data_IF_097593483590
#
_entry.id   IF_097593483590
#
_cell.length_a   1.000
_cell.length_b   1.000
_cell.length_c   1.000
_cell.angle_alpha   90.00
_cell.angle_beta   90.00
_cell.angle_gamma   90.00
#
_symmetry.space_group_name_H-M   'P 1'
#
loop_
_entity.id
_entity.type
_entity.pdbx_description
1 polymer ?
#
# COMPACT_ATOMS: atom_id res chain seq x y z
N UNK A 1 -37.20 -8.01 41.37
CA UNK A 1 -35.96 -7.40 41.28
C UNK A 1 -35.40 -7.36 39.93
N UNK A 2 -35.27 -6.77 38.70
CA UNK A 2 -34.55 -7.09 37.62
C UNK A 2 -33.23 -6.77 37.85
N UNK A 3 -32.04 -7.57 37.39
CA UNK A 3 -30.80 -7.74 37.68
C UNK A 3 -30.19 -6.86 36.14
N UNK A 4 -30.14 -5.44 36.49
CA UNK A 4 -29.17 -4.79 35.04
C UNK A 4 -28.00 -5.16 34.90
N UNK A 5 -28.17 -5.96 33.49
CA UNK A 5 -26.81 -5.86 33.04
C UNK A 5 -26.43 -5.19 32.21
N UNK A 6 -25.43 -3.95 33.02
CA UNK A 6 -24.68 -3.11 32.47
C UNK A 6 -23.76 -3.69 31.13
N UNK A 7 -24.16 -3.10 30.29
CA UNK A 7 -22.89 -3.62 28.82
C UNK A 7 -21.85 -2.69 29.13
N UNK A 8 -20.29 -3.38 30.10
CA UNK A 8 -19.35 -2.23 30.08
C UNK A 8 -18.87 -1.96 28.66
N UNK A 9 -19.33 -1.02 27.70
CA UNK A 9 -18.83 -0.42 26.44
C UNK A 9 -17.24 -0.25 26.86
N UNK A 10 -16.41 -1.11 25.77
CA UNK A 10 -14.81 -1.23 26.18
C UNK A 10 -14.56 -0.01 25.45
N UNK A 11 -13.88 0.98 26.12
CA UNK A 11 -13.61 1.80 25.76
C UNK A 11 -12.47 1.93 24.27
N UNK A 12 -12.89 2.56 23.64
CA UNK A 12 -12.36 2.90 22.16
C UNK A 12 -10.95 3.00 22.68
N UNK A 13 -9.81 2.34 22.39
CA UNK A 13 -8.44 2.37 22.96
C UNK A 13 -7.95 4.13 21.97
N UNK A 14 -7.41 4.85 22.45
CA UNK A 14 -7.50 6.41 21.81
C UNK A 14 -5.86 5.91 20.74
N UNK A 15 -5.92 6.49 19.49
CA UNK A 15 -5.18 5.60 18.84
C UNK A 15 -3.67 6.61 19.21
N UNK A 16 -2.47 5.80 18.82
CA UNK A 16 -1.19 6.15 19.58
C UNK A 16 -0.91 8.08 18.43
N UNK A 17 -0.40 8.31 18.79
CA UNK A 17 -0.26 9.91 17.47
C UNK A 17 0.88 9.71 16.88
N UNK A 18 1.24 9.47 15.76
CA UNK A 18 2.37 9.68 15.04
C UNK A 18 3.22 10.59 14.59
N UNK A 19 4.01 11.26 15.43
CA UNK A 19 4.78 12.05 15.86
C UNK A 19 6.56 12.25 15.07
N UNK A 20 6.97 13.04 14.83
CA UNK A 20 8.52 12.71 14.50
C UNK A 20 9.36 11.93 15.21
N UNK A 21 9.07 12.21 16.82
CA UNK A 21 9.97 11.53 17.65
C UNK A 21 9.66 9.95 17.94
N UNK A 22 8.15 9.51 17.70
CA UNK A 22 7.60 8.08 17.41
C UNK A 22 8.50 7.69 15.97
N UNK A 23 8.62 8.30 15.26
CA UNK A 23 8.97 7.76 14.20
C UNK A 23 10.79 7.68 14.00
N UNK A 24 11.55 8.22 14.49
CA UNK A 24 12.64 8.22 15.34
C UNK A 24 13.04 7.23 15.94
N UNK A 25 12.20 6.65 17.20
CA UNK A 25 12.22 5.48 18.00
C UNK A 25 11.57 4.15 17.32
N UNK A 26 11.12 4.99 16.08
CA UNK A 26 10.61 3.52 15.50
C UNK A 26 11.69 3.66 14.05
N UNK A 27 12.58 3.12 13.87
CA UNK A 27 13.76 3.79 12.73
C UNK A 27 13.18 2.96 11.67
N UNK A 28 13.44 3.18 10.24
CA UNK A 28 13.52 2.10 9.13
C UNK A 28 14.55 1.01 9.17
N UNK A 29 14.46 0.02 8.85
CA UNK A 29 15.39 -0.55 8.67
C UNK A 29 16.95 0.01 7.54
N UNK A 30 18.18 -0.46 8.06
CA UNK A 30 19.45 1.02 7.76
C UNK A 30 19.26 0.54 5.98
N UNK A 31 19.86 1.58 5.14
CA UNK A 31 19.80 1.18 3.65
C UNK A 31 21.20 -0.27 3.41
N UNK A 32 20.31 -1.34 2.72
CA UNK A 32 21.76 -2.13 2.37
C UNK A 32 22.58 -1.85 1.35
N UNK A 33 23.35 -2.76 1.37
CA UNK A 33 24.90 -2.16 0.16
C UNK A 33 24.51 -2.09 -1.06
N UNK A 34 23.66 -2.40 -1.17
CA UNK A 34 22.80 -2.93 -2.75
C UNK A 34 21.54 -2.81 -3.10
N UNK A 35 21.21 -2.95 -4.50
CA UNK A 35 19.56 -2.45 -4.71
C UNK A 35 19.13 -4.01 -4.54
N UNK A 36 19.52 -4.95 -4.44
CA UNK A 36 19.25 -6.33 -3.82
C UNK A 36 18.59 -6.48 -2.43
N UNK A 37 19.18 -6.47 -1.70
CA UNK A 37 19.20 -5.89 -0.10
C UNK A 37 17.94 -4.81 0.48
N UNK A 38 17.90 -3.74 -0.85
CA UNK A 38 16.87 -2.71 -0.51
C UNK A 38 15.39 -3.11 -0.84
N UNK A 39 15.07 -4.48 -1.99
CA UNK A 39 13.93 -5.02 -2.14
C UNK A 39 13.25 -4.26 -3.57
N UNK A 40 12.23 -5.36 -3.95
CA UNK A 40 11.89 -5.22 -5.19
C UNK A 40 10.12 -4.90 -5.08
N UNK A 41 9.72 -3.98 -5.58
CA UNK A 41 8.67 -3.75 -5.82
C UNK A 41 7.50 -3.95 -7.28
N UNK A 42 6.85 -4.59 -7.38
CA UNK A 42 5.97 -4.62 -8.05
C UNK A 42 4.78 -3.99 -8.71
N UNK A 43 4.22 -3.07 -9.66
CA UNK A 43 2.91 -2.78 -9.66
C UNK A 43 2.23 -3.06 -10.33
N UNK A 44 1.18 -3.30 -10.32
CA UNK A 44 -0.18 -3.90 -11.35
C UNK A 44 -0.81 -2.97 -10.91
N UNK A 45 -0.92 -2.57 -12.55
CA UNK A 45 -2.36 -1.25 -12.75
C UNK A 45 -1.55 -1.05 -13.88
N UNK A 46 -2.24 0.53 -14.00
CA UNK A 46 -1.96 1.46 -15.22
C UNK A 46 -2.87 1.18 -16.99
N UNK A 47 -4.16 1.28 -16.43
CA UNK A 47 -4.51 1.58 -17.91
C UNK A 47 -4.44 2.07 -19.29
N UNK A 48 -4.86 1.91 -20.20
CA UNK A 48 -4.27 2.67 -21.38
C UNK A 48 -4.87 4.56 -20.73
N UNK A 49 -5.67 4.40 -20.12
CA UNK A 49 -6.21 6.07 -20.18
C UNK A 49 -5.43 6.68 -18.85
N UNK A 50 -4.81 5.50 -17.78
CA UNK A 50 -4.80 6.26 -16.50
C UNK A 50 -3.18 5.88 -16.19
N UNK A 51 -2.48 5.41 -17.62
CA UNK A 51 -1.21 4.72 -17.38
C UNK A 51 -0.25 5.95 -15.75
N UNK A 52 -0.17 6.96 -15.91
CA UNK A 52 0.05 8.03 -14.76
C UNK A 52 0.39 7.09 -13.40
N UNK A 53 -0.83 6.80 -12.94
CA UNK A 53 -1.08 6.36 -11.73
C UNK A 53 0.19 5.47 -11.39
N UNK A 54 0.18 4.53 -12.31
CA UNK A 54 1.38 2.78 -11.97
C UNK A 54 2.38 4.06 -12.13
N UNK A 55 2.73 4.98 -12.94
CA UNK A 55 3.98 5.67 -12.92
C UNK A 55 4.64 6.31 -11.26
N UNK A 56 3.60 7.62 -11.12
CA UNK A 56 3.59 8.15 -9.91
C UNK A 56 4.01 7.11 -8.72
N UNK A 57 2.94 5.76 -8.44
CA UNK A 57 3.22 4.78 -7.00
C UNK A 57 4.86 4.34 -7.64
N UNK A 58 5.30 3.45 -8.82
CA UNK A 58 6.52 3.22 -8.92
C UNK A 58 7.40 4.30 -8.68
N UNK A 59 7.43 5.74 -9.10
CA UNK A 59 8.18 6.60 -8.41
C UNK A 59 8.51 6.96 -7.00
N UNK A 60 7.36 6.84 -6.34
CA UNK A 60 7.39 7.15 -4.63
C UNK A 60 7.76 5.65 -4.22
N UNK A 61 7.98 4.35 -5.06
CA UNK A 61 8.12 3.27 -4.08
C UNK A 61 9.79 3.87 -4.11
N UNK A 62 10.49 3.86 -5.11
CA UNK A 62 11.72 4.21 -5.83
C UNK A 62 12.23 4.89 -4.60
N UNK A 63 11.40 6.22 -4.55
CA UNK A 63 11.96 7.66 -4.02
C UNK A 63 11.79 7.22 -2.29
N UNK A 64 11.00 6.09 -2.19
CA UNK A 64 10.73 5.60 -0.57
C UNK A 64 12.05 4.69 -0.18
N UNK A 65 12.82 4.13 -1.42
CA UNK A 65 14.18 3.84 -1.20
C UNK A 65 14.21 2.26 -1.53
N UNK A 66 12.91 1.82 -2.50
CA UNK A 66 12.91 0.07 -2.66
C UNK A 66 14.33 0.57 -3.76
N UNK A 67 14.55 -0.68 -3.86
CA UNK A 67 16.11 -0.96 -4.60
C UNK A 67 15.59 -1.21 -6.31
N UNK A 68 14.48 -1.70 -6.28
CA UNK A 68 14.17 -2.43 -7.90
C UNK A 68 12.55 -2.18 -7.67
N UNK A 69 12.60 -1.66 -9.01
CA UNK A 69 10.89 -1.39 -9.62
C UNK A 69 10.79 -2.47 -10.77
N UNK A 70 9.23 -3.28 -11.04
CA UNK A 70 8.98 -3.55 -12.26
C UNK A 70 7.45 -2.98 -12.39
N UNK A 71 7.39 -2.30 -13.70
CA UNK A 71 5.58 -1.95 -13.56
C UNK A 71 5.31 -3.01 -14.79
N UNK A 72 3.94 -3.75 -14.66
CA UNK A 72 2.97 -4.47 -15.13
C UNK A 72 1.68 -3.23 -15.55
N UNK A 73 1.65 -3.36 -16.60
CA UNK A 73 0.36 -2.24 -17.01
C UNK A 73 0.19 -2.75 -18.10
N UNK A 74 -0.87 -2.07 -18.74
CA UNK A 74 -1.81 -2.44 -20.20
C UNK A 74 -0.65 -2.11 -21.38
N UNK A 75 -0.38 -3.31 -22.16
CA UNK A 75 0.21 -3.62 -23.29
C UNK A 75 0.60 -2.42 -24.14
N UNK A 76 -0.50 -1.64 -24.52
CA UNK A 76 -0.34 -0.37 -24.94
C UNK A 76 0.47 0.73 -24.67
N UNK A 77 0.81 0.77 -23.50
CA UNK A 77 1.56 1.83 -22.49
C UNK A 77 2.78 1.62 -22.07
N UNK A 78 3.20 0.29 -21.75
CA UNK A 78 4.05 -0.16 -20.71
C UNK A 78 5.95 0.65 -21.85
N UNK A 79 5.78 0.40 -23.14
CA UNK A 79 7.13 1.12 -23.35
C UNK A 79 6.97 2.64 -23.33
N UNK A 80 6.02 3.67 -23.17
CA UNK A 80 6.10 4.91 -22.81
C UNK A 80 6.60 4.52 -21.69
N UNK A 81 5.56 4.01 -20.46
CA UNK A 81 6.48 4.61 -19.14
C UNK A 81 7.98 3.92 -19.18
N UNK A 82 8.29 2.79 -19.61
CA UNK A 82 9.85 2.28 -19.74
C UNK A 82 10.56 3.33 -20.21
N UNK A 83 10.15 4.31 -20.88
CA UNK A 83 10.92 5.58 -21.33
C UNK A 83 10.88 6.67 -20.57
N UNK A 84 9.64 7.14 -19.91
CA UNK A 84 9.15 7.53 -18.83
C UNK A 84 10.25 7.81 -17.10
N UNK A 85 10.28 6.37 -16.86
CA UNK A 85 11.16 5.99 -15.77
C UNK A 85 12.12 5.21 -15.79
N UNK A 86 13.54 5.54 -16.29
CA UNK A 86 14.43 4.65 -17.04
C UNK A 86 14.71 3.52 -15.89
N UNK A 87 14.61 3.96 -14.60
CA UNK A 87 14.66 3.01 -13.49
C UNK A 87 13.98 1.68 -13.22
N UNK A 88 12.53 1.62 -13.64
CA UNK A 88 11.88 0.17 -13.58
C UNK A 88 11.97 -0.62 -14.89
N UNK A 89 11.79 -1.66 -15.02
CA UNK A 89 11.27 -2.79 -16.02
C UNK A 89 10.07 -2.10 -15.75
N UNK A 90 9.91 -2.58 -17.18
CA UNK A 90 7.99 -2.05 -17.58
C UNK A 90 7.27 -3.80 -18.75
N UNK A 91 6.32 -3.80 -18.34
CA UNK A 91 5.94 -5.43 -18.64
C UNK A 91 4.71 -4.86 -19.04
N UNK A 92 4.12 -5.37 -20.41
CA UNK A 92 3.15 -5.00 -20.97
C UNK A 92 1.94 -6.78 -20.36
N UNK A 93 0.62 -6.03 -19.86
CA UNK A 93 -0.25 -7.31 -19.87
C UNK A 93 -1.30 -7.18 -20.36
N UNK A 94 -2.25 -8.01 -21.14
CA UNK A 94 -3.39 -8.30 -21.45
C UNK A 94 -4.50 -7.05 -21.19
N UNK A 95 -4.65 -6.35 -22.56
CA UNK A 95 -5.75 -5.27 -22.26
C UNK A 95 -6.82 -5.76 -23.21
N UNK A 96 -8.43 -5.08 -22.73
CA UNK A 96 -9.62 -5.11 -23.57
C UNK A 96 -8.95 -3.92 -24.67
N UNK A 97 -10.45 -4.01 -25.62
CA UNK A 97 -9.99 -3.10 -26.62
C UNK A 97 -10.47 -2.04 -26.10
N UNK A 98 -10.39 -1.30 -25.06
CA UNK A 98 -10.95 -0.09 -24.43
C UNK A 98 -9.57 0.30 -23.70
N UNK A 99 -8.75 -1.12 -23.25
CA UNK A 99 -7.34 -0.63 -22.64
C UNK A 99 -7.20 -0.86 -20.98
N UNK A 100 -8.15 -1.18 -20.91
CA UNK A 100 -8.31 -2.06 -19.55
C UNK A 100 -7.43 -3.67 -19.04
N UNK A 101 -6.39 -3.31 -18.03
CA UNK A 101 -5.82 -4.29 -17.58
C UNK A 101 -7.00 -5.48 -17.29
N UNK A 102 -6.77 -6.64 -18.21
CA UNK A 102 -7.17 -8.03 -17.60
C UNK A 102 -6.30 -8.50 -16.57
N UNK A 103 -7.10 -9.96 -15.61
CA UNK A 103 -6.84 -11.12 -15.11
C UNK A 103 -5.89 -11.47 -15.78
N UNK A 104 -5.62 -11.78 -16.92
CA UNK A 104 -4.90 -12.68 -18.02
C UNK A 104 -3.28 -12.33 -17.94
N UNK A 105 -2.67 -13.20 -18.44
CA UNK A 105 -1.16 -13.19 -18.60
C UNK A 105 -0.33 -12.61 -17.57
N UNK A 106 -0.94 -13.26 -16.24
CA UNK A 106 0.02 -13.07 -15.13
C UNK A 106 1.47 -13.59 -15.14
N UNK A 107 1.39 -15.37 -16.28
CA UNK A 107 2.09 -15.93 -16.46
C UNK A 107 3.19 -14.60 -17.05
N UNK A 108 3.19 -13.97 -17.76
CA UNK A 108 4.43 -13.21 -18.57
C UNK A 108 5.14 -12.54 -16.97
N UNK A 109 4.55 -12.60 -16.03
CA UNK A 109 5.20 -11.51 -15.16
C UNK A 109 5.65 -12.52 -13.83
N UNK A 110 5.63 -14.15 -13.94
CA UNK A 110 5.73 -14.99 -13.00
C UNK A 110 7.19 -14.83 -11.97
N UNK A 111 7.95 -14.65 -13.09
CA UNK A 111 9.21 -14.39 -12.34
C UNK A 111 9.32 -13.02 -11.78
N UNK A 112 8.39 -12.17 -11.75
CA UNK A 112 8.70 -10.78 -11.09
C UNK A 112 7.65 -11.10 -10.00
N UNK A 113 6.68 -11.84 -9.87
CA UNK A 113 5.89 -11.85 -8.77
C UNK A 113 6.59 -13.01 -7.55
N UNK A 114 7.44 -13.87 -8.11
CA UNK A 114 7.85 -14.74 -7.42
C UNK A 114 9.33 -13.88 -6.80
N UNK A 115 9.57 -12.57 -7.10
CA UNK A 115 11.20 -12.22 -7.19
C UNK A 115 10.38 -10.69 -5.50
N UNK A 116 9.22 -10.42 -5.88
CA UNK A 116 9.19 -9.16 -5.62
C UNK A 116 8.60 -9.20 -4.02
N UNK A 117 9.35 -8.29 -3.04
CA UNK A 117 9.26 -8.22 -1.59
C UNK A 117 8.17 -7.35 -0.91
N UNK A 118 7.38 -6.06 -2.18
CA UNK A 118 6.11 -6.14 -2.54
C UNK A 118 5.26 -5.79 -3.81
N UNK A 119 4.77 -6.11 -3.58
CA UNK A 119 3.26 -6.09 -4.85
C UNK A 119 2.31 -5.17 -4.65
N UNK A 120 2.41 -3.82 -5.56
CA UNK A 120 1.20 -2.54 -5.41
C UNK A 120 -0.05 -3.12 -6.45
N UNK A 121 -1.33 -3.46 -5.92
CA UNK A 121 -2.11 -3.39 -7.32
C UNK A 121 -3.30 -2.61 -7.44
N UNK A 122 -3.90 -2.09 -7.90
CA UNK A 122 -4.99 -0.97 -8.35
C UNK A 122 -4.24 0.58 -8.81
N UNK A 123 -3.08 1.15 -8.92
CA UNK A 123 -2.76 2.34 -9.06
C UNK A 123 -2.96 2.60 -10.73
N UNK A 124 -4.11 3.41 -11.30
CA UNK A 124 -4.56 3.26 -12.50
C UNK A 124 -5.64 2.26 -13.04
N UNK A 125 -5.83 1.28 -12.19
CA UNK A 125 -7.03 0.20 -12.78
C UNK A 125 -8.43 0.99 -13.08
N UNK A 126 -8.66 0.47 -13.90
CA UNK A 126 -10.19 1.44 -14.21
C UNK A 126 -11.50 0.74 -14.72
N UNK A 127 -11.22 -0.68 -14.22
CA UNK A 127 -12.52 -1.27 -14.33
C UNK A 127 -12.55 -2.18 -13.03
N UNK A 128 -13.54 -2.30 -12.52
CA UNK A 128 -13.83 -2.85 -10.84
C UNK A 128 -13.83 -4.70 -11.51
N UNK A 129 -14.81 -5.01 -12.14
CA UNK A 129 -14.79 -6.38 -11.72
C UNK A 129 -13.61 -6.84 -13.09
N UNK A 130 -13.03 -6.06 -13.83
CA UNK A 130 -11.28 -6.91 -14.30
C UNK A 130 -10.46 -6.76 -13.00
N UNK A 131 -10.75 -5.65 -12.18
CA UNK A 131 -9.54 -5.47 -10.72
C UNK A 131 -10.09 -7.23 -10.13
N UNK A 132 -11.37 -7.41 -9.83
CA UNK A 132 -11.56 -8.48 -9.26
C UNK A 132 -11.06 -9.54 -9.72
N UNK A 133 -11.13 -9.99 -11.22
CA UNK A 133 -10.41 -11.26 -11.94
C UNK A 133 -8.85 -11.35 -11.73
N UNK A 134 -8.25 -9.46 -11.36
CA UNK A 134 -6.98 -9.78 -11.45
C UNK A 134 -6.88 -10.26 -9.91
N UNK A 135 -7.39 -10.05 -8.82
CA UNK A 135 -7.13 -10.40 -7.82
C UNK A 135 -7.39 -11.82 -7.40
N UNK A 136 -8.18 -12.23 -7.90
CA UNK A 136 -8.68 -13.84 -8.05
C UNK A 136 -7.80 -14.11 -8.95
N UNK A 137 -7.26 -13.79 -9.56
CA UNK A 137 -5.82 -14.99 -10.57
C UNK A 137 -4.52 -14.23 -9.37
N UNK A 138 -4.54 -13.63 -8.91
CA UNK A 138 -3.52 -13.65 -7.71
C UNK A 138 -3.49 -14.52 -6.98
N UNK A 139 -4.81 -14.45 -6.33
CA UNK A 139 -4.97 -15.22 -5.06
C UNK A 139 -5.21 -16.58 -5.30
N UNK A 140 -5.26 -16.99 -6.28
CA UNK A 140 -5.16 -18.80 -7.00
C UNK A 140 -3.90 -19.18 -7.16
N UNK A 141 -2.75 -18.26 -7.65
CA UNK A 141 -1.64 -18.57 -8.16
C UNK A 141 -1.01 -18.82 -6.85
N UNK A 142 -1.13 -17.92 -5.60
CA UNK A 142 -0.45 -18.45 -4.17
C UNK A 142 -1.21 -19.57 -3.83
N UNK A 143 -2.24 -20.01 -3.99
CA UNK A 143 -3.11 -20.97 -3.16
C UNK A 143 -2.06 -21.97 -4.24
N UNK A 144 -2.15 -22.24 -5.14
CA UNK A 144 -1.94 -23.81 -6.15
C UNK A 144 -0.40 -23.75 -5.70
N UNK A 145 0.66 -22.95 -5.22
CA UNK A 145 1.97 -23.15 -4.87
C UNK A 145 2.19 -24.45 -3.67
N UNK A 146 3.34 -25.29 -4.36
CA UNK A 146 3.51 -26.29 -3.64
C UNK A 146 3.59 -26.14 -2.40
N UNK A 147 2.95 -26.28 -1.30
CA UNK A 147 2.62 -26.10 0.17
C UNK A 147 3.99 -25.89 0.91
N UNK A 148 3.35 -24.27 1.36
CA UNK A 148 4.52 -23.55 1.72
C UNK A 148 5.85 -23.64 2.37
N UNK A 149 6.96 -24.61 1.80
CA UNK A 149 8.50 -24.55 1.86
C UNK A 149 9.17 -23.11 0.72
N UNK A 150 9.27 -21.93 1.72
CA UNK A 150 9.86 -20.53 1.24
C UNK A 150 11.79 -21.51 0.61
N UNK A 151 11.90 -21.13 -0.79
CA UNK A 151 13.32 -21.15 -1.23
C UNK A 151 13.53 -19.90 -0.61
N UNK A 152 14.25 -19.70 0.30
CA UNK A 152 14.79 -18.02 0.52
C UNK A 152 14.72 -17.47 -0.46
N UNK A 153 14.77 -16.19 -0.48
CA UNK A 153 15.47 -15.17 -0.88
C UNK A 153 15.97 -14.89 0.27
N UNK A 154 17.77 -14.73 0.27
CA UNK A 154 17.58 -13.86 0.78
C UNK A 154 17.54 -12.46 2.01
N UNK A 155 16.25 -12.47 2.36
CA UNK A 155 16.42 -11.62 2.87
C UNK A 155 16.29 -11.45 4.59
N UNK A 156 17.34 -11.32 5.41
CA UNK A 156 17.34 -11.26 6.78
C UNK A 156 16.74 -10.28 7.43
N UNK A 157 15.25 -10.45 7.26
CA UNK A 157 14.70 -9.04 8.23
C UNK A 157 13.23 -10.02 8.20
N UNK A 158 12.91 -10.01 10.01
CA UNK A 158 11.97 -10.66 10.23
C UNK A 158 10.44 -10.11 9.79
N UNK A 159 10.28 -9.59 8.76
CA UNK A 159 9.04 -8.57 8.76
C UNK A 159 7.93 -9.06 8.19
N UNK A 160 8.17 -10.54 7.58
CA UNK A 160 7.37 -11.52 6.73
C UNK A 160 7.01 -13.02 7.43
N UNK A 161 6.30 -12.76 8.56
CA UNK A 161 5.54 -13.82 8.90
C UNK A 161 4.64 -14.94 8.28
N UNK A 162 4.37 -14.25 7.16
CA UNK A 162 3.51 -15.34 6.18
C UNK A 162 4.09 -15.92 4.99
N UNK A 163 5.34 -15.99 4.64
CA UNK A 163 6.44 -16.29 3.80
C UNK A 163 6.16 -15.80 1.99
N UNK A 164 5.65 -14.38 1.74
CA UNK A 164 5.46 -14.45 0.47
C UNK A 164 5.66 -12.53 0.16
N UNK A 165 5.58 -12.15 -0.35
CA UNK A 165 5.50 -10.75 -0.95
C UNK A 165 4.32 -9.92 -0.18
N UNK A 166 4.67 -8.74 0.51
CA UNK A 166 3.80 -8.22 0.96
C UNK A 166 2.60 -7.64 0.02
N UNK A 167 1.44 -7.31 0.24
CA UNK A 167 0.39 -6.94 -0.76
C UNK A 167 0.26 -5.72 -0.27
N UNK A 168 0.18 -4.13 -1.01
CA UNK A 168 -0.70 -3.47 -1.28
C UNK A 168 -1.70 -3.29 -2.19
N UNK A 169 -2.97 -2.75 -1.78
CA UNK A 169 -4.00 -2.71 -2.55
C UNK A 169 -4.40 -1.33 -2.32
N UNK A 170 -4.81 -0.73 -3.62
CA UNK A 170 -5.11 0.83 -3.87
C UNK A 170 -6.51 1.18 -5.02
N UNK A 171 -7.14 1.91 -4.73
CA UNK A 171 -8.09 2.16 -5.96
C UNK A 171 -9.49 1.20 -6.16
N UNK A 172 -9.43 1.07 -7.08
CA UNK A 172 -10.21 -0.38 -7.56
C UNK A 172 -10.24 -1.62 -7.68
N UNK A 173 -8.94 -1.97 -6.97
CA UNK A 173 -8.26 -3.09 -6.41
C UNK A 173 -9.25 -2.89 -4.99
N UNK A 174 -9.09 -2.31 -4.06
CA UNK A 174 -10.36 -1.96 -2.88
C UNK A 174 -11.74 -2.60 -3.44
N UNK A 175 -12.05 -2.06 -4.33
CA UNK A 175 -13.41 -2.48 -4.24
C UNK A 175 -13.61 -4.17 -4.96
N UNK A 176 -12.93 -4.88 -5.88
CA UNK A 176 -12.57 -6.22 -5.96
C UNK A 176 -12.21 -6.90 -4.43
N UNK A 177 -11.72 -6.49 -3.65
CA UNK A 177 -11.07 -7.34 -2.19
C UNK A 177 -13.19 -7.41 -1.61
N UNK A 178 -13.91 -6.65 -1.72
CA UNK A 178 -15.08 -7.13 -0.50
C UNK A 178 -15.46 -8.42 -1.18
N UNK A 179 -15.31 -8.72 -2.39
CA UNK A 179 -16.54 -9.91 -3.32
C UNK A 179 -15.13 -11.34 -3.14
N UNK A 180 -13.99 -11.05 -2.22
CA UNK A 180 -12.77 -12.11 -1.75
C UNK A 180 -12.44 -12.39 -0.54
N UNK A 181 -13.39 -11.77 0.12
CA UNK A 181 -12.75 -11.48 1.72
C UNK A 181 -12.77 -13.13 2.41
N UNK A 182 -13.11 -14.06 1.69
CA UNK A 182 -13.26 -15.29 2.01
C UNK A 182 -12.15 -15.88 1.87
N UNK A 183 -11.23 -15.64 0.69
CA UNK A 183 -10.33 -16.24 0.21
C UNK A 183 -9.04 -15.31 0.15
N UNK A 184 -8.80 -14.58 1.62
CA UNK A 184 -7.46 -13.81 1.41
C UNK A 184 -6.58 -14.44 2.66
N UNK A 185 -7.01 -15.77 2.98
CA UNK A 185 -5.94 -16.68 4.15
C UNK A 185 -4.46 -16.80 3.43
N UNK A 186 -4.26 -16.73 2.01
CA UNK A 186 -2.62 -16.56 1.12
C UNK A 186 -2.33 -15.18 1.78
N UNK A 187 -2.64 -14.36 1.84
CA UNK A 187 -2.31 -12.79 2.22
C UNK A 187 -2.11 -12.46 3.33
N UNK A 188 -2.91 -13.18 4.24
CA UNK A 188 -3.01 -12.94 6.21
C UNK A 188 -1.35 -12.25 6.06
N UNK A 189 -1.77 -11.82 7.55
CA UNK A 189 -0.30 -10.68 7.88
C UNK A 189 0.25 -9.80 6.67
N UNK A 190 0.39 -10.12 6.00
CA UNK A 190 0.88 -9.36 4.62
C UNK A 190 -0.04 -8.14 3.71
N UNK A 191 -0.95 -8.20 3.84
CA UNK A 191 -2.07 -7.51 3.25
C UNK A 191 -1.92 -5.90 4.00
N UNK A 192 -2.01 -4.72 3.09
CA UNK A 192 -2.03 -3.41 3.49
C UNK A 192 -3.48 -2.82 2.36
N UNK A 193 -4.22 -2.28 2.91
CA UNK A 193 -5.31 -1.42 1.98
C UNK A 193 -4.81 0.37 2.76
N UNK A 194 -5.20 0.63 1.27
CA UNK A 194 -4.53 2.77 1.37
C UNK A 194 -6.11 3.07 0.57
N UNK A 195 -7.45 3.00 1.28
CA UNK A 195 -8.77 3.36 1.20
C UNK A 195 -8.50 5.13 1.29
N UNK A 196 -9.22 5.61 0.12
CA UNK A 196 -10.48 7.18 0.91
C UNK A 196 -11.48 6.77 1.73
N UNK A 197 -12.20 7.72 1.78
CA UNK A 197 -13.19 7.60 2.29
C UNK A 197 -14.51 7.32 1.83
N UNK A 198 -14.25 7.17 0.34
CA UNK A 198 -15.10 6.93 -0.48
C UNK A 198 -15.04 5.08 -0.39
N UNK A 199 -13.95 4.86 -0.48
CA UNK A 199 -13.50 3.49 -0.65
C UNK A 199 -13.90 2.61 0.60
N UNK A 200 -13.39 3.31 1.21
CA UNK A 200 -13.68 2.71 2.80
C UNK A 200 -15.37 2.65 2.79
N UNK A 201 -15.92 2.93 2.57
CA UNK A 201 -17.57 2.91 2.55
C UNK A 201 -17.92 1.84 2.13
N UNK A 202 -17.22 1.86 0.47
CA UNK A 202 -17.36 0.50 -0.06
C UNK A 202 -16.66 -1.20 0.81
N UNK A 203 -15.55 -0.76 1.36
CA UNK A 203 -15.06 -1.98 2.09
C UNK A 203 -15.95 -2.56 3.21
N UNK A 204 -16.91 -1.17 3.89
CA UNK A 204 -17.74 -1.44 5.15
C UNK A 204 -19.47 -1.72 4.94
N UNK A 205 -19.18 -1.63 2.67
CA UNK A 205 -20.53 -2.24 3.06
C UNK A 205 -21.45 -1.22 3.13
N UNK A 206 -21.23 -0.19 4.41
CA UNK A 206 -22.10 1.25 4.70
C UNK A 206 -21.37 2.70 4.34
N UNK A 207 -21.93 3.64 4.61
CA UNK A 207 -21.26 5.00 5.11
C UNK A 207 -20.50 4.97 5.94
N UNK A 208 -19.09 5.76 6.03
CA UNK A 208 -18.07 5.82 7.03
C UNK A 208 -18.88 7.12 8.30
N UNK A 209 -18.93 6.73 8.91
CA UNK A 209 -19.40 7.43 10.67
C UNK A 209 -18.26 7.49 11.48
N UNK A 210 -17.92 6.91 12.12
CA UNK A 210 -16.67 7.19 13.05
C UNK A 210 -15.33 6.67 12.47
N UNK A 211 -14.01 7.62 11.69
CA UNK A 211 -12.75 6.93 11.01
C UNK A 211 -12.34 6.29 11.68
N UNK A 212 -11.99 6.64 12.88
CA UNK A 212 -11.39 5.75 13.90
C UNK A 212 -11.92 4.33 13.99
N UNK A 213 -13.23 4.22 14.27
CA UNK A 213 -13.90 2.59 14.14
C UNK A 213 -14.09 2.09 12.65
N UNK A 214 -14.02 2.44 12.04
CA UNK A 214 -14.61 2.36 10.50
C UNK A 214 -12.78 1.79 10.23
N UNK A 215 -11.97 2.39 10.69
CA UNK A 215 -10.55 1.80 9.68
C UNK A 215 -10.03 0.51 10.79
N UNK A 216 -10.52 0.36 11.98
CA UNK A 216 -10.20 -0.92 12.54
C UNK A 216 -11.29 -1.89 12.43
N UNK A 217 -12.65 -1.65 12.04
CA UNK A 217 -13.37 -2.20 11.62
C UNK A 217 -12.98 -3.03 10.34
N UNK A 218 -12.64 -2.54 9.42
CA UNK A 218 -11.76 -2.52 8.14
C UNK A 218 -10.87 -3.50 7.97
N UNK A 219 -9.59 -3.36 9.05
CA UNK A 219 -8.46 -3.55 9.45
C UNK A 219 -8.68 -5.45 10.00
N UNK A 220 -9.57 -5.46 10.47
CA UNK A 220 -10.37 -6.72 11.65
C UNK A 220 -10.92 -8.21 10.17
N UNK A 221 -11.84 -6.79 9.73
CA UNK A 221 -12.78 -7.50 8.76
C UNK A 221 -11.84 -8.12 7.46
N UNK A 222 -10.89 -7.51 7.01
CA UNK A 222 -10.03 -8.11 5.83
C UNK A 222 -8.47 -8.74 6.76
N UNK A 223 -8.18 -8.46 7.64
CA UNK A 223 -7.28 -8.93 8.40
C UNK A 223 -5.64 -8.44 7.68
N UNK A 224 -5.82 -7.18 7.50
CA UNK A 224 -4.60 -5.93 6.80
C UNK A 224 -4.47 -4.61 7.79
N UNK A 225 -3.02 -4.33 7.24
CA UNK A 225 -3.06 -3.14 7.96
C UNK A 225 -3.85 -1.89 6.70
N UNK A 226 -4.78 -0.72 7.23
CA UNK A 226 -5.31 0.14 6.93
C UNK A 226 -4.87 1.80 7.09
N UNK A 227 -4.69 1.96 5.93
CA UNK A 227 -4.49 3.32 6.05
C UNK A 227 -5.58 4.24 5.63
N UNK A 228 -5.98 5.42 6.02
CA UNK A 228 -7.40 6.01 5.40
C UNK A 228 -7.42 7.40 6.45
N UNK A 229 -6.96 8.19 5.52
CA UNK A 229 -7.18 9.96 5.87
C UNK A 229 -6.44 10.23 7.08
N UNK A 230 -4.89 9.49 7.15
CA UNK A 230 -3.88 9.87 8.48
C UNK A 230 -4.72 8.50 9.86
N UNK A 231 -5.56 8.01 9.79
CA UNK A 231 -5.82 7.11 10.35
C UNK A 231 -5.02 6.05 10.07
N UNK A 232 -4.55 4.53 10.40
CA UNK A 232 -3.82 3.79 10.66
C UNK A 232 -4.24 2.63 11.27
N UNK A 233 -4.97 1.72 11.02
CA UNK A 233 -5.09 0.53 11.72
C UNK A 233 -4.25 -0.90 11.71
N UNK A 234 -3.63 -2.05 12.44
CA UNK A 234 -3.84 -3.57 12.21
C UNK A 234 -4.79 -4.24 13.21
N UNK A 235 -5.01 -5.32 12.25
CA UNK A 235 -6.56 -6.19 12.57
C UNK A 235 -5.70 -6.70 14.34
N UNK A 236 -6.81 -6.82 15.34
CA UNK A 236 -6.94 -6.93 16.61
C UNK A 236 -6.22 -8.08 16.81
N UNK A 237 -5.50 -8.45 18.37
CA UNK A 237 -5.39 -9.52 18.78
C UNK A 237 -3.83 -10.15 17.60
N UNK A 238 -3.19 -9.52 17.01
CA UNK A 238 -1.84 -9.69 16.25
C UNK A 238 -0.79 -10.01 17.18
N UNK A 239 0.20 -10.89 17.05
CA UNK A 239 1.51 -11.69 17.75
C UNK A 239 2.25 -10.89 18.85
N UNK A 240 2.04 -8.93 18.50
CA UNK A 240 2.69 -8.36 18.96
C UNK A 240 1.74 -7.59 20.01
N UNK A 241 1.11 -7.80 21.24
CA UNK A 241 0.09 -7.39 22.16
C UNK A 241 0.78 -5.85 22.64
N UNK A 242 2.01 -5.90 22.63
CA UNK A 242 2.40 -4.32 23.33
C UNK A 242 2.07 -3.25 22.01
N UNK A 243 2.04 -3.31 21.41
CA UNK A 243 2.08 -2.42 19.98
C UNK A 243 0.60 -1.95 20.26
N UNK A 244 0.86 -0.26 19.66
CA UNK A 244 -0.70 -0.03 19.45
C UNK A 244 -1.16 -0.32 18.48
N UNK A 245 -2.35 -0.48 18.11
CA UNK A 245 -3.57 -1.36 17.35
C UNK A 245 -4.11 -0.18 16.68
N UNK A 246 -3.85 1.16 16.62
CA UNK A 246 -4.19 2.17 15.85
C UNK A 246 -3.61 3.79 16.31
N UNK A 247 -3.17 4.15 15.41
CA UNK A 247 -2.77 5.18 15.13
C UNK A 247 -3.46 6.68 14.23
N UNK A 248 -3.17 7.89 14.44
CA UNK A 248 -3.42 9.25 13.79
C UNK A 248 -2.08 9.86 13.59
N UNK A 249 -2.27 9.78 12.19
CA UNK A 249 -1.58 11.17 12.00
C UNK A 249 -1.49 12.58 12.83
N UNK A 250 -0.32 13.37 12.67
CA UNK A 250 -0.40 14.96 13.08
C UNK A 250 -0.03 15.45 12.53
N UNK A 251 0.23 16.12 11.02
CA UNK A 251 0.53 16.55 9.75
C UNK A 251 -0.43 16.06 8.63
N UNK A 252 -0.27 17.03 7.89
CA UNK A 252 -1.02 16.68 6.24
C UNK A 252 -2.17 17.18 6.21
N UNK A 253 -2.15 18.81 7.20
CA UNK A 253 -3.37 19.59 6.63
C UNK A 253 -3.55 20.25 5.35
N UNK A 254 -2.84 20.01 4.38
CA UNK A 254 -3.29 21.02 3.38
C UNK A 254 -2.89 20.30 1.71
N UNK A 255 -3.54 20.09 0.82
CA UNK A 255 -3.03 19.97 -0.43
C UNK A 255 -3.48 18.67 -1.01
N UNK A 256 -3.72 17.87 -0.06
CA UNK A 256 -3.66 15.82 -0.53
C UNK A 256 -4.59 15.59 -1.48
N UNK A 257 -6.03 17.07 -1.56
CA UNK A 257 -7.10 16.54 -2.62
C UNK A 257 -6.30 16.49 -4.06
N UNK A 258 -5.09 16.77 -4.53
CA UNK A 258 -4.97 16.22 -5.73
C UNK A 258 -4.22 15.09 -6.14
N UNK A 259 -4.90 15.07 -7.64
CA UNK A 259 -4.96 13.97 -8.82
C UNK A 259 -3.31 13.21 -8.48
N UNK A 260 -3.31 11.93 -8.27
CA UNK A 260 -2.35 11.22 -8.09
C UNK A 260 -1.96 10.94 -6.38
N UNK A 261 -2.17 11.65 -5.64
CA UNK A 261 -1.34 11.24 -4.31
C UNK A 261 -1.78 10.53 -3.35
N UNK A 262 -2.96 9.65 -3.80
CA UNK A 262 -3.38 8.08 -3.10
C UNK A 262 -2.27 7.19 -3.65
N UNK A 263 -1.90 7.26 -5.20
CA UNK A 263 -0.79 6.50 -5.61
C UNK A 263 0.19 6.10 -5.25
N UNK A 264 0.98 7.85 -5.06
CA UNK A 264 2.41 8.21 -4.37
C UNK A 264 2.34 7.53 -2.98
N UNK A 265 0.83 7.73 -2.42
CA UNK A 265 0.49 6.96 -0.52
C UNK A 265 1.16 5.70 -0.81
N UNK A 266 0.56 4.83 -2.00
CA UNK A 266 0.53 4.27 -2.03
C UNK A 266 2.03 3.27 -2.46
N UNK A 267 2.60 3.78 -3.65
CA UNK A 267 3.83 3.17 -4.14
C UNK A 267 4.74 3.78 -2.61
N UNK A 268 4.49 4.67 -1.75
CA UNK A 268 5.75 5.08 -0.90
C UNK A 268 6.17 3.63 0.23
N UNK A 269 4.53 3.17 0.85
CA UNK A 269 3.82 2.35 1.60
C UNK A 269 4.44 1.19 1.33
N UNK A 270 4.86 0.72 -0.15
CA UNK A 270 4.74 -0.48 -1.06
C UNK A 270 6.95 -0.48 -0.88
N UNK A 271 7.02 0.82 -1.25
CA UNK A 271 8.92 0.77 -1.59
C UNK A 271 8.79 0.83 0.25
N UNK A 272 8.84 1.18 1.48
CA UNK A 272 9.07 1.17 2.31
C UNK A 272 8.97 -0.17 2.97
N UNK A 273 7.93 -1.17 2.70
CA UNK A 273 7.30 -2.39 2.75
C UNK A 273 8.60 -3.41 1.76
N UNK A 274 8.66 -3.12 0.81
CA UNK A 274 10.25 -3.62 -0.09
C UNK A 274 11.27 -3.91 0.79
N UNK A 275 11.91 -2.52 1.57
CA UNK A 275 12.53 -2.67 2.57
C UNK A 275 12.76 -3.63 3.61
N UNK A 276 11.98 -3.85 4.36
CA UNK A 276 11.74 -5.08 5.11
C UNK A 276 11.38 -4.26 6.83
N UNK A 277 10.64 -3.30 6.10
CA UNK A 277 9.25 -2.86 7.34
C UNK A 277 8.66 -4.03 7.90
N UNK A 278 7.82 -3.83 8.88
CA UNK A 278 6.62 -4.29 9.04
C UNK A 278 5.76 -3.77 8.38
N UNK A 279 4.33 -4.22 7.72
CA UNK A 279 2.88 -3.69 7.77
C UNK A 279 2.94 -2.28 8.17
N UNK A 280 2.59 -2.72 9.35
CA UNK A 280 1.96 -1.14 10.22
C UNK A 280 3.23 0.05 10.44
N UNK A 281 4.58 -0.39 10.33
CA UNK A 281 5.40 0.50 10.15
C UNK A 281 5.51 1.39 8.90
N UNK A 282 5.43 0.22 7.95
CA UNK A 282 5.14 1.12 6.60
C UNK A 282 4.28 2.00 6.12
N UNK A 283 2.76 2.01 6.66
CA UNK A 283 1.97 2.65 6.62
C UNK A 283 1.81 3.95 7.78
N UNK A 284 2.63 3.74 8.77
CA UNK A 284 3.15 4.97 9.43
C UNK A 284 3.64 6.02 9.03
N UNK A 285 5.01 5.24 8.69
CA UNK A 285 6.01 6.02 7.89
C UNK A 285 5.51 6.71 6.71
N UNK A 286 5.02 5.47 5.84
CA UNK A 286 4.31 6.01 4.14
C UNK A 286 3.62 7.04 4.65
N UNK A 287 2.46 7.18 5.46
CA UNK A 287 1.38 7.93 5.34
C UNK A 287 2.20 9.36 5.88
N UNK A 288 2.77 9.28 6.62
CA UNK A 288 3.33 10.56 7.74
C UNK A 288 4.30 11.47 6.52
N UNK A 289 5.32 10.92 5.91
CA UNK A 289 6.02 11.19 4.77
C UNK A 289 5.17 11.67 3.52
N UNK A 290 4.15 11.18 3.39
CA UNK A 290 3.58 12.01 2.28
C UNK A 290 2.32 13.02 3.18
N UNK A 291 2.02 12.99 4.60
CA UNK A 291 1.54 14.64 4.65
C UNK A 291 2.67 15.19 5.15
N UNK A 292 3.75 15.07 5.32
CA UNK A 292 4.76 16.33 5.61
C UNK A 292 5.25 16.45 4.35
N UNK A 293 5.20 16.00 3.28
CA UNK A 293 5.34 16.58 1.98
C UNK A 293 4.42 17.06 1.53
N UNK A 294 3.08 17.28 1.85
CA UNK A 294 2.24 18.04 1.19
C UNK A 294 1.96 19.24 2.07
N UNK A 295 2.36 19.32 3.47
CA UNK A 295 2.26 20.51 4.33
C UNK A 295 3.81 21.30 4.21
N UNK A 296 4.92 20.66 3.34
CA UNK A 296 6.13 21.45 2.83
C UNK A 296 5.84 22.05 1.23
N UNK A 297 5.30 21.39 0.73
CA UNK A 297 4.98 22.23 -0.84
C UNK A 297 3.86 23.43 -0.41
N UNK A 298 3.11 22.84 0.47
CA UNK A 298 1.85 23.95 0.77
C UNK A 298 2.84 25.26 1.29
N UNK A 299 3.48 24.76 2.17
CA UNK A 299 4.26 26.37 2.29
C UNK A 299 5.17 26.81 1.24
N UNK A 300 5.72 26.36 0.85
CA UNK A 300 6.30 26.81 -0.38
C UNK A 300 6.04 27.21 -1.56
N UNK A 301 4.64 26.46 -2.14
CA UNK A 301 4.01 26.98 -3.45
C UNK A 301 2.41 27.42 -3.08
N UNK A 302 1.96 27.43 -1.98
CA UNK A 302 0.35 27.32 -1.21
C UNK A 302 -0.36 26.04 -1.40
N UNK A 303 -1.47 25.97 -0.51
CA UNK A 303 -1.91 24.50 -0.16
C UNK A 303 -2.72 24.04 -1.99
N UNK A 304 -2.80 24.84 -3.12
CA UNK A 304 -3.53 24.61 -4.29
C UNK A 304 -2.10 24.51 -5.39
N UNK A 305 -2.19 23.29 -5.73
CA UNK A 305 -1.51 24.05 -6.91
C UNK A 305 -0.56 22.68 -7.64
N UNK A 306 0.33 22.66 -6.17
CA UNK A 306 1.64 21.22 -6.23
C UNK A 306 1.10 20.00 -6.96
N UNK A 307 2.01 19.28 -8.03
CA UNK A 307 1.57 17.97 -8.36
C UNK A 307 2.08 17.12 -7.58
N UNK A 308 0.67 15.80 -7.42
CA UNK A 308 1.55 14.59 -6.92
C UNK A 308 2.94 13.88 -7.15
N UNK A 309 3.33 14.22 -9.06
CA UNK A 309 4.90 13.61 -8.43
C UNK A 309 5.95 14.56 -7.80
N UNK A 310 5.31 15.59 -7.32
CA UNK A 310 6.25 16.62 -6.47
C UNK A 310 6.19 16.08 -5.13
N UNK A 311 5.28 15.63 -4.08
CA UNK A 311 5.20 15.26 -2.72
C UNK A 311 6.24 13.78 -2.86
N UNK A 312 6.42 12.64 -4.08
CA UNK A 312 7.21 11.87 -4.69
C UNK A 312 8.69 12.45 -4.49
N UNK A 313 9.24 13.66 -4.69
CA UNK A 313 10.32 14.21 -4.60
C UNK A 313 10.81 14.51 -3.31
N UNK A 314 9.90 15.26 -2.43
CA UNK A 314 9.95 15.37 -1.15
C UNK A 314 10.39 14.20 -0.26
N UNK A 315 10.01 12.91 -0.05
CA UNK A 315 9.96 11.87 0.57
C UNK A 315 11.59 11.58 1.15
N UNK A 316 12.80 11.73 -0.35
CA UNK A 316 13.87 11.27 0.48
C UNK A 316 14.96 12.65 1.59
N UNK A 317 14.62 13.53 1.28
CA UNK A 317 14.60 14.76 1.60
C UNK A 317 13.98 14.55 3.30
N UNK A 318 12.58 13.98 3.53
CA UNK A 318 12.00 13.91 4.59
C UNK A 318 12.57 12.74 5.63
N UNK A 319 12.46 11.44 5.07
CA UNK A 319 13.11 10.31 5.43
C UNK A 319 14.93 10.84 6.06
N UNK A 320 15.47 11.47 5.61
CA UNK A 320 16.75 12.07 6.09
C UNK A 320 16.20 12.63 7.12
N UNK A 321 15.67 13.43 7.35
CA UNK A 321 15.30 14.48 8.55
C UNK A 321 15.19 13.37 9.79
N UNK A 322 14.25 12.61 9.89
CA UNK A 322 13.81 11.89 10.49
C UNK A 322 15.10 10.85 10.98
N UNK A 323 15.92 9.90 10.36
CA UNK A 323 16.40 9.65 10.51
C UNK A 323 17.61 9.48 11.20
N UNK A 324 17.93 11.16 11.56
CA UNK A 324 19.19 12.15 11.62
C UNK A 324 18.71 12.16 13.24
#
# INVERSE_FOLDING_TARGET
>A
MPVSTQSESVAAASPTLVTPSLLRDWPLPAPGGDKYSRGSVLVIGGARATPGAALLAGTAALRAGAGKLTLAVAESVAMQLGVALPECGAMGLPETADGSVTGEGLDRISSYLERADAILVGPGLDDPDLAEELLRALLEREGDGPGGSGSGGSGSGEGNAGGGPAVVLDAYALGGLVKLADRLDPWKGRLILTPNPKEAAVLLEREVEDLTADVAEIADKFQAVVSCQGYIARPSGGDAPEESELWKMTTGYGGLGTSGSGDVLAGAIAGLRARGTTSAQAACWGTHLHAAAADRLASRLGPLGFLARELADELPALMLELNT
#
